data_IF_732115081051
#
_entry.id   IF_732115081051
#
_cell.length_a   1.000
_cell.length_b   1.000
_cell.length_c   1.000
_cell.angle_alpha   90.00
_cell.angle_beta   90.00
_cell.angle_gamma   90.00
#
_symmetry.space_group_name_H-M   'P 1'
#
loop_
_entity.id
_entity.type
_entity.pdbx_description
1 polymer ?
#
# COMPACT_ATOMS: atom_id res chain seq x y z
N UNK A 1 49.24 10.44 1.99
CA UNK A 1 48.18 10.24 2.34
C UNK A 1 47.28 10.38 3.24
N UNK A 2 46.30 10.55 2.94
CA UNK A 2 45.23 11.23 3.79
C UNK A 2 44.31 9.83 4.73
N UNK A 3 44.80 10.66 6.14
CA UNK A 3 43.82 9.53 7.40
C UNK A 3 42.37 10.52 6.80
N UNK A 4 41.89 9.22 7.11
CA UNK A 4 39.81 9.21 7.45
C UNK A 4 39.88 8.54 8.58
N UNK A 5 39.21 9.41 9.23
CA UNK A 5 39.29 9.75 10.69
C UNK A 5 38.05 8.33 10.95
N UNK A 6 38.46 7.34 11.68
CA UNK A 6 37.32 6.34 12.21
C UNK A 6 35.98 6.72 13.04
N UNK A 7 35.60 7.32 13.22
CA UNK A 7 34.97 8.38 14.27
C UNK A 7 33.71 8.55 14.03
N UNK A 8 33.44 9.00 12.53
CA UNK A 8 31.75 8.89 11.73
C UNK A 8 31.30 7.64 11.53
N UNK A 9 31.29 6.21 12.05
CA UNK A 9 30.90 5.32 11.49
C UNK A 9 29.84 4.58 12.72
N UNK A 10 29.82 5.28 14.17
CA UNK A 10 28.91 4.76 14.90
C UNK A 10 27.97 5.81 14.78
N UNK A 11 27.80 6.97 14.47
CA UNK A 11 26.54 8.17 14.65
C UNK A 11 25.47 7.86 13.17
N UNK A 12 26.14 6.90 12.17
CA UNK A 12 24.50 6.67 11.63
C UNK A 12 23.78 5.53 11.71
N UNK A 13 24.78 4.68 12.62
CA UNK A 13 23.85 3.15 12.97
C UNK A 13 22.55 3.60 14.00
N UNK A 14 23.07 4.31 15.08
CA UNK A 14 22.69 5.44 15.73
C UNK A 14 21.20 5.95 15.19
N UNK A 15 20.74 7.00 13.75
CA UNK A 15 19.53 7.36 13.24
C UNK A 15 18.91 6.26 12.39
N UNK A 16 19.69 5.31 11.81
CA UNK A 16 19.18 4.06 11.17
C UNK A 16 18.07 3.54 12.00
N UNK A 17 18.20 3.53 13.09
CA UNK A 17 17.56 2.72 14.55
C UNK A 17 16.18 3.48 14.49
N UNK A 18 15.68 4.76 14.19
CA UNK A 18 14.62 5.60 14.53
C UNK A 18 13.91 5.53 13.09
N UNK A 19 14.15 5.12 12.45
CA UNK A 19 13.50 5.27 11.29
C UNK A 19 12.39 3.85 10.69
N UNK A 20 12.38 2.94 11.84
CA UNK A 20 10.97 2.29 11.14
C UNK A 20 9.45 2.02 12.21
N UNK A 21 9.87 3.04 13.44
CA UNK A 21 8.57 3.75 13.79
C UNK A 21 7.18 4.32 13.06
N UNK A 22 7.83 4.83 12.06
CA UNK A 22 6.62 5.48 11.74
C UNK A 22 5.34 5.52 10.50
N UNK A 23 6.96 4.08 9.84
CA UNK A 23 5.42 3.73 8.56
C UNK A 23 4.85 2.49 8.47
N UNK A 24 5.29 2.08 9.75
CA UNK A 24 4.73 0.44 9.92
C UNK A 24 2.75 0.28 10.55
N UNK A 25 2.88 1.85 10.92
CA UNK A 25 1.76 2.02 11.52
C UNK A 25 -0.02 1.95 11.04
N UNK A 26 -0.12 1.94 9.47
CA UNK A 26 -1.15 2.32 8.55
C UNK A 26 -1.40 1.04 8.44
N UNK A 27 -3.35 0.70 8.09
CA UNK A 27 -3.82 0.10 7.66
C UNK A 27 -5.19 0.14 6.53
N UNK A 28 -5.33 -0.73 5.81
CA UNK A 28 -6.84 -0.42 4.80
C UNK A 28 -8.00 -1.23 5.54
N UNK A 29 -8.92 -0.29 6.12
CA UNK A 29 -10.31 -0.91 5.98
C UNK A 29 -10.92 -0.89 4.83
N UNK A 30 -11.39 -2.04 4.75
CA UNK A 30 -12.33 -1.98 3.75
C UNK A 30 -13.73 -3.35 4.17
N UNK A 31 -14.98 -2.95 3.30
CA UNK A 31 -15.81 -3.05 3.80
C UNK A 31 -16.24 -4.84 4.13
N UNK A 32 -14.95 -5.59 3.40
CA UNK A 32 -14.86 -7.03 3.95
C UNK A 32 -13.29 -7.44 4.33
N UNK A 33 -13.23 -8.62 5.05
CA UNK A 33 -11.97 -9.22 4.95
C UNK A 33 -11.59 -8.78 6.55
N UNK A 34 -10.09 -8.50 6.88
CA UNK A 34 -9.24 -8.08 7.58
C UNK A 34 -8.78 -6.94 7.54
N UNK A 35 -8.28 -5.70 8.46
CA UNK A 35 -7.26 -4.71 7.71
C UNK A 35 -6.20 -5.68 6.71
N UNK A 36 -6.08 -4.44 5.57
CA UNK A 36 -5.20 -4.67 4.96
C UNK A 36 -3.51 -3.49 5.57
N UNK A 37 -2.49 -4.14 6.41
CA UNK A 37 -1.65 -3.38 6.41
C UNK A 37 -1.08 -2.63 5.15
N UNK A 38 -1.00 -1.55 5.29
CA UNK A 38 -0.18 -1.05 4.30
C UNK A 38 0.80 -1.43 3.18
N UNK A 39 1.87 -1.41 4.53
CA UNK A 39 3.23 -2.74 3.40
C UNK A 39 2.43 -3.87 2.56
N UNK A 40 1.86 -4.46 3.44
CA UNK A 40 1.16 -5.56 2.59
C UNK A 40 0.59 -5.19 1.22
N UNK A 41 -0.31 -4.45 1.43
CA UNK A 41 -0.93 -3.75 -0.26
C UNK A 41 0.06 -3.37 -1.35
N UNK A 42 1.31 -2.43 -0.71
CA UNK A 42 2.10 -2.00 -1.37
C UNK A 42 3.46 -3.20 -2.11
N UNK A 43 3.51 -4.22 -0.89
CA UNK A 43 3.90 -5.32 -1.26
C UNK A 43 3.23 -6.02 -2.70
N UNK A 44 1.86 -6.43 -2.51
CA UNK A 44 1.22 -7.05 -3.96
C UNK A 44 1.34 -6.20 -5.07
N UNK A 45 1.98 -5.33 -5.03
CA UNK A 45 2.52 -4.49 -6.29
C UNK A 45 3.18 -5.93 -7.29
N UNK A 46 4.21 -6.03 -6.34
CA UNK A 46 5.26 -7.00 -6.80
C UNK A 46 4.89 -8.20 -7.53
N UNK A 47 3.68 -8.52 -7.15
CA UNK A 47 3.00 -9.87 -7.30
C UNK A 47 1.40 -10.00 -8.20
N UNK A 48 1.02 -8.24 -8.15
CA UNK A 48 -0.13 -8.00 -8.83
C UNK A 48 0.12 -7.83 -10.70
N UNK A 49 -1.18 -7.84 -10.64
CA UNK A 49 -1.06 -7.76 -12.20
C UNK A 49 -1.65 -6.73 -13.06
N UNK A 50 -0.58 -5.81 -13.26
CA UNK A 50 -0.92 -4.13 -13.83
C UNK A 50 -1.81 -4.60 -14.75
N UNK A 51 -3.10 -3.59 -14.67
CA UNK A 51 -4.34 -3.74 -15.68
C UNK A 51 -3.90 -2.09 -16.19
N UNK A 52 -4.65 -1.87 -17.11
CA UNK A 52 -5.05 -0.56 -17.93
C UNK A 52 -6.43 -0.08 -17.05
N UNK A 53 -6.25 1.15 -17.25
CA UNK A 53 -7.23 2.17 -15.98
C UNK A 53 -8.51 2.10 -16.94
N UNK A 54 -9.77 1.33 -16.31
CA UNK A 54 -10.98 1.32 -17.05
C UNK A 54 -12.21 2.21 -16.24
N UNK A 55 -12.66 2.72 -16.84
CA UNK A 55 -13.97 3.78 -16.55
C UNK A 55 -14.32 3.12 -15.43
N UNK A 56 -14.44 1.71 -14.99
CA UNK A 56 -15.18 1.15 -14.05
C UNK A 56 -14.42 1.55 -13.18
N UNK A 57 -13.38 1.41 -12.73
CA UNK A 57 -11.89 2.07 -11.66
C UNK A 57 -12.36 3.06 -10.66
N UNK A 58 -12.52 2.87 -9.38
CA UNK A 58 -12.27 4.22 -9.19
C UNK A 58 -11.49 5.63 -9.78
N UNK A 59 -12.15 7.04 -9.42
CA UNK A 59 -11.53 8.05 -10.00
C UNK A 59 -10.39 7.98 -8.83
N UNK A 60 -9.05 8.99 -9.61
CA UNK A 60 -7.97 9.04 -8.46
C UNK A 60 -8.43 10.69 -8.60
N UNK A 61 -8.28 11.40 -7.89
CA UNK A 61 -8.44 12.60 -6.75
C UNK A 61 -7.47 13.83 -8.16
N UNK A 62 -6.56 13.29 -8.84
CA UNK A 62 -5.92 14.40 -9.18
C UNK A 62 -5.81 14.13 -10.91
N UNK A 63 -6.28 13.18 -11.31
CA UNK A 63 -6.25 13.49 -12.83
C UNK A 63 -4.82 13.23 -13.52
N UNK A 64 -3.90 12.81 -12.12
CA UNK A 64 -2.21 12.87 -12.76
C UNK A 64 -1.80 10.81 -13.61
N UNK A 65 -0.99 11.09 -14.48
CA UNK A 65 -0.91 9.59 -14.20
C UNK A 65 -1.13 8.41 -13.47
N UNK A 66 -1.05 7.35 -13.67
CA UNK A 66 -2.06 6.40 -12.42
C UNK A 66 -1.57 5.21 -13.47
N UNK A 67 -1.05 4.06 -12.30
CA UNK A 67 -1.21 2.88 -12.80
C UNK A 67 -1.94 1.96 -11.51
N UNK A 68 -2.64 1.14 -12.33
CA UNK A 68 -3.20 0.04 -11.58
C UNK A 68 -3.23 -1.49 -11.30
N UNK A 69 -2.96 -2.18 -9.96
CA UNK A 69 -2.61 -3.41 -9.60
C UNK A 69 -3.77 -3.85 -9.58
N UNK A 70 -4.32 -4.79 -9.67
CA UNK A 70 -5.37 -5.86 -9.53
C UNK A 70 -4.62 -7.40 -8.71
N UNK A 71 -4.96 -7.26 -7.71
CA UNK A 71 -4.29 -8.87 -6.75
C UNK A 71 -6.12 -9.53 -6.08
N UNK A 72 -5.72 -10.58 -5.40
CA UNK A 72 -6.92 -11.48 -4.60
C UNK A 72 -6.15 -11.48 -3.42
N UNK A 73 -6.77 -11.85 -2.30
CA UNK A 73 -6.82 -12.30 -1.20
C UNK A 73 -7.80 -13.15 -0.76
N UNK A 74 -7.34 -14.40 0.21
CA UNK A 74 -8.58 -14.95 1.01
C UNK A 74 -9.44 -13.77 2.04
N UNK A 75 -10.55 -14.33 2.06
CA UNK A 75 -11.15 -13.60 3.29
C UNK A 75 -10.86 -14.48 4.47
N UNK A 76 -11.08 -13.72 5.49
CA UNK A 76 -10.53 -14.73 6.84
C UNK A 76 -11.59 -15.87 7.39
N UNK A 77 -11.09 -16.36 8.10
CA UNK A 77 -11.33 -17.89 8.25
C UNK A 77 -12.87 -17.81 8.54
N UNK A 78 -13.73 -16.60 9.05
CA UNK A 78 -15.04 -16.77 9.64
C UNK A 78 -16.21 -16.28 8.09
N UNK A 79 -15.49 -15.62 6.99
CA UNK A 79 -16.16 -15.40 5.70
C UNK A 79 -15.25 -16.29 4.40
N UNK A 80 -15.66 -17.16 4.40
CA UNK A 80 -15.27 -18.00 2.79
C UNK A 80 -15.33 -17.40 1.60
N UNK A 81 -14.28 -17.04 1.11
CA UNK A 81 -14.49 -16.71 -0.26
C UNK A 81 -13.13 -15.61 -0.56
N UNK A 82 -13.19 -15.42 -1.88
CA UNK A 82 -11.99 -14.46 -2.16
C UNK A 82 -11.99 -12.75 -2.40
N UNK A 83 -11.17 -11.99 -1.76
CA UNK A 83 -11.65 -10.24 -2.41
C UNK A 83 -10.67 -10.14 -3.28
N UNK A 84 -11.17 -9.16 -4.53
CA UNK A 84 -10.88 -8.74 -5.41
C UNK A 84 -10.06 -7.44 -4.82
N UNK A 85 -9.18 -6.85 -5.10
CA UNK A 85 -8.51 -5.59 -4.66
C UNK A 85 -7.92 -4.79 -5.94
N UNK A 86 -7.78 -3.57 -5.94
CA UNK A 86 -7.51 -2.84 -6.75
C UNK A 86 -6.62 -1.46 -6.20
N UNK A 87 -5.17 -1.30 -6.27
CA UNK A 87 -4.35 -0.68 -5.78
C UNK A 87 -3.91 0.40 -6.97
N UNK A 88 -4.29 1.71 -6.83
CA UNK A 88 -3.93 2.22 -7.52
C UNK A 88 -3.18 4.00 -6.97
N UNK A 89 -1.66 3.48 -8.01
CA UNK A 89 -0.68 4.58 -7.75
C UNK A 89 -0.50 5.59 -8.48
N UNK A 90 -0.69 6.75 -8.47
CA UNK A 90 -0.66 8.16 -9.02
C UNK A 90 0.22 9.77 -8.04
N UNK A 91 0.61 10.40 -9.00
CA UNK A 91 1.03 11.64 -8.42
C UNK A 91 2.87 11.23 -8.61
N UNK A 92 3.28 12.42 -8.20
CA UNK A 92 4.88 12.39 -7.74
C UNK A 92 5.18 13.56 -6.48
N UNK A 93 5.37 13.33 -5.60
CA UNK A 93 5.64 11.84 -4.96
C UNK A 93 4.70 10.55 -5.29
N UNK A 94 4.38 9.48 -5.29
CA UNK A 94 3.83 8.59 -5.23
C UNK A 94 2.87 8.50 -4.37
N UNK A 95 1.39 8.29 -4.47
CA UNK A 95 0.25 8.31 -3.69
C UNK A 95 -0.21 6.90 -3.97
N UNK A 96 -1.35 6.48 -2.83
CA UNK A 96 -1.76 5.06 -3.13
C UNK A 96 -3.33 4.94 -2.46
N UNK A 97 -3.99 4.80 -3.44
CA UNK A 97 -5.37 4.34 -2.97
C UNK A 97 -5.97 2.35 -3.19
N UNK A 98 -6.54 2.46 -1.91
CA UNK A 98 -6.53 0.84 -2.25
C UNK A 98 -8.66 1.18 -2.50
N UNK A 99 -8.85 0.01 -3.27
CA UNK A 99 -10.07 -0.15 -3.47
C UNK A 99 -10.45 -1.81 -3.42
N UNK A 100 -11.66 -2.16 -2.92
CA UNK A 100 -12.17 -3.78 -2.80
C UNK A 100 -13.38 -4.10 -3.87
N UNK A 101 -13.47 -4.86 -4.61
CA UNK A 101 -14.82 -4.93 -5.38
C UNK A 101 -15.81 -5.51 -4.70
N UNK A 102 -17.05 -5.13 -4.74
CA UNK A 102 -18.36 -5.40 -3.72
C UNK A 102 -19.42 -5.25 -4.75
N UNK A 103 -19.95 -6.91 -4.76
CA UNK A 103 -21.05 -6.72 -5.77
C UNK A 103 -21.14 -5.92 -6.80
N UNK A 104 -19.90 -6.04 -7.79
CA UNK A 104 -19.60 -5.69 -9.10
C UNK A 104 -19.29 -4.13 -9.60
N UNK A 105 -19.20 -3.64 -8.30
CA UNK A 105 -18.60 -2.55 -7.80
C UNK A 105 -17.32 -2.28 -7.16
N UNK A 106 -16.20 -1.07 -7.28
CA UNK A 106 -15.32 -1.07 -6.75
C UNK A 106 -15.95 0.03 -5.41
N UNK A 107 -15.28 -0.16 -4.23
CA UNK A 107 -15.55 0.56 -2.99
C UNK A 107 -14.02 1.11 -2.55
N UNK A 108 -13.57 1.99 -2.18
CA UNK A 108 -12.52 3.03 -1.55
C UNK A 108 -12.28 2.58 -0.18
N UNK A 109 -11.13 1.87 0.44
CA UNK A 109 -11.05 1.27 1.37
C UNK A 109 -10.15 2.68 2.32
N UNK A 110 -10.30 2.83 3.27
CA UNK A 110 -10.22 4.08 4.38
C UNK A 110 -8.99 3.51 4.76
N UNK A 111 -7.33 4.70 4.37
CA UNK A 111 -6.44 4.38 5.24
C UNK A 111 -6.17 5.31 6.81
N UNK A 112 -5.98 4.38 7.76
CA UNK A 112 -6.47 4.40 9.14
C UNK A 112 -5.34 4.40 9.79
N UNK A 113 -4.72 4.70 10.53
CA UNK A 113 -3.70 4.60 11.87
C UNK A 113 -3.83 3.87 12.50
N UNK A 114 -2.96 2.92 13.04
CA UNK A 114 -3.37 1.17 13.98
C UNK A 114 -3.26 2.11 15.37
N UNK A 115 -4.51 1.92 16.02
CA UNK A 115 -4.32 2.39 17.65
C UNK A 115 -3.43 1.41 18.43
#
# INVERSE_FOLDING_TARGET
MKFISTVTAAALAGLLLLVPAACGNRHYICDRGDPIDEVVALRAMNNAFMIEHSHEHPAIPTGEPQWSFFFTKSLNAHRLGIACYLLQVYGDPPNYQLSQSFKKEWRLCSLEDKS
#
